data_IF_945157174820
#
_entry.id   IF_945157174820
#
_cell.length_a   1.000
_cell.length_b   1.000
_cell.length_c   1.000
_cell.angle_alpha   90.00
_cell.angle_beta   90.00
_cell.angle_gamma   90.00
#
_symmetry.space_group_name_H-M   'P 1'
#
loop_
_entity.id
_entity.type
_entity.pdbx_description
1 polymer ?
#
# COMPACT_ATOMS: atom_id res chain seq x y z
N UNK A 1 1.17 -16.14 4.03
CA UNK A 1 -0.45 -16.78 4.15
C UNK A 1 -0.92 -14.68 3.53
N UNK A 2 -1.55 -15.06 1.89
CA UNK A 2 -2.27 -13.61 1.82
C UNK A 2 -3.14 -13.09 2.39
N UNK A 3 -3.12 -11.45 3.12
CA UNK A 3 -3.94 -10.96 4.12
C UNK A 3 -4.73 -11.01 2.85
N UNK A 4 -6.06 -11.04 3.13
CA UNK A 4 -7.31 -10.93 2.26
C UNK A 4 -7.53 -9.45 2.15
N UNK A 5 -6.82 -8.74 1.13
CA UNK A 5 -7.25 -7.25 0.91
C UNK A 5 -9.10 -6.87 1.34
N UNK A 6 -9.48 -6.98 2.38
CA UNK A 6 -11.02 -6.33 3.09
C UNK A 6 -11.12 -4.83 2.13
N UNK A 7 -10.76 -5.07 0.90
CA UNK A 7 -10.99 -3.41 0.57
C UNK A 7 -11.85 -2.67 0.89
N UNK A 8 -11.68 -1.94 1.92
CA UNK A 8 -12.45 -0.62 2.53
C UNK A 8 -12.57 0.50 1.60
N UNK A 9 -14.40 1.03 2.26
CA UNK A 9 -14.39 2.65 1.07
C UNK A 9 -12.82 3.22 0.94
N UNK A 10 -13.34 3.88 -0.22
CA UNK A 10 -12.10 4.33 -0.63
C UNK A 10 -10.42 3.57 -0.64
N UNK A 11 -10.28 2.43 -0.60
CA UNK A 11 -9.18 1.65 -0.77
C UNK A 11 -8.31 1.43 -2.31
N UNK A 12 -7.68 1.52 -3.02
CA UNK A 12 -7.69 1.25 -4.73
C UNK A 12 -8.05 -0.17 -5.29
N UNK A 13 -8.92 0.05 -6.03
CA UNK A 13 -9.29 -1.60 -6.82
C UNK A 13 -8.29 -2.14 -7.27
N UNK A 14 -8.74 -3.55 -7.68
CA UNK A 14 -7.25 -4.25 -8.32
C UNK A 14 -6.71 -3.48 -9.41
N UNK A 15 -7.63 -2.93 -10.62
CA UNK A 15 -7.30 -2.64 -11.90
C UNK A 15 -6.46 -0.83 -11.72
N UNK A 16 -7.01 -0.04 -10.63
CA UNK A 16 -6.16 0.64 -10.19
C UNK A 16 -4.83 0.54 -9.61
N UNK A 17 -4.77 -0.57 -8.70
CA UNK A 17 -3.37 -0.65 -8.14
C UNK A 17 -2.70 -1.31 -9.02
N UNK A 18 -2.93 -2.28 -10.21
CA UNK A 18 -2.23 -2.54 -11.32
C UNK A 18 -1.48 -1.48 -11.77
N UNK A 19 -2.07 -0.59 -12.43
CA UNK A 19 -1.54 0.80 -12.66
C UNK A 19 -0.74 1.44 -12.18
N UNK A 20 -0.94 1.42 -10.89
CA UNK A 20 0.01 2.09 -10.12
C UNK A 20 1.47 1.37 -9.39
N UNK A 21 0.93 0.27 -9.43
CA UNK A 21 2.20 -0.76 -8.84
C UNK A 21 3.07 -0.93 -10.57
N UNK A 22 3.03 -0.63 -11.58
CA UNK A 22 3.48 -0.48 -12.46
C UNK A 22 4.52 0.88 -12.35
N UNK A 23 3.96 1.77 -11.58
CA UNK A 23 4.83 2.94 -11.85
C UNK A 23 5.76 3.04 -10.55
N UNK A 24 5.76 2.03 -9.72
CA UNK A 24 6.55 2.33 -8.46
C UNK A 24 8.07 1.88 -8.73
N UNK A 25 8.93 2.34 -8.33
CA UNK A 25 10.38 2.00 -8.13
C UNK A 25 10.38 0.50 -7.48
N UNK A 26 11.32 -0.30 -8.67
CA UNK A 26 11.71 -1.61 -8.19
C UNK A 26 12.81 -1.61 -6.92
N UNK A 27 13.03 -2.34 -5.77
CA UNK A 27 13.88 -2.34 -4.59
C UNK A 27 14.99 -2.04 -5.32
N UNK A 28 16.18 -1.17 -5.19
CA UNK A 28 17.45 -1.64 -5.45
C UNK A 28 18.46 -2.12 -4.11
N UNK A 29 18.93 -3.49 -4.79
CA UNK A 29 19.61 -3.87 -3.42
C UNK A 29 19.64 -5.07 -2.66
N UNK A 30 20.71 -5.63 -1.87
CA UNK A 30 20.55 -6.17 -1.06
C UNK A 30 20.04 -5.40 0.24
N UNK A 31 19.19 -4.81 0.43
CA UNK A 31 18.48 -3.91 1.52
C UNK A 31 18.05 -4.92 2.30
N UNK A 32 17.55 -4.51 3.78
CA UNK A 32 17.09 -5.15 4.13
C UNK A 32 15.29 -5.64 3.47
N UNK A 33 14.64 -6.78 3.73
CA UNK A 33 13.40 -7.03 3.01
C UNK A 33 12.45 -6.15 3.67
N UNK A 34 11.35 -5.59 2.71
CA UNK A 34 10.29 -4.77 3.45
C UNK A 34 9.30 -5.74 4.18
N UNK A 35 9.17 -5.13 5.15
CA UNK A 35 7.96 -6.03 6.32
C UNK A 35 6.64 -6.00 5.68
N UNK A 36 6.13 -4.78 5.12
CA UNK A 36 4.71 -4.58 4.21
C UNK A 36 5.07 -4.73 2.74
N UNK A 37 4.11 -4.74 2.04
CA UNK A 37 3.94 -4.76 0.85
C UNK A 37 3.74 -3.59 0.43
N UNK A 38 4.47 -3.13 -0.91
CA UNK A 38 3.81 -1.59 -1.48
C UNK A 38 2.76 -1.04 -0.75
N UNK A 39 1.23 -2.20 -1.52
CA UNK A 39 -0.23 -1.88 -1.96
C UNK A 39 -0.98 -1.62 -0.17
N UNK A 40 0.05 -2.38 0.87
CA UNK A 40 -0.39 -2.20 2.09
C UNK A 40 0.22 -0.84 2.93
N UNK A 41 1.48 -0.71 2.76
CA UNK A 41 1.47 1.28 2.90
C UNK A 41 0.88 1.96 2.62
N UNK A 42 0.44 2.16 1.14
CA UNK A 42 -0.09 3.39 -0.20
C UNK A 42 -1.39 2.80 0.83
N UNK A 43 -2.52 2.15 1.29
CA UNK A 43 -3.67 1.77 2.00
C UNK A 43 -3.41 1.92 3.00
N UNK A 44 -2.63 1.92 4.16
CA UNK A 44 -2.06 2.92 5.45
C UNK A 44 -1.87 4.12 5.32
N UNK A 45 -1.53 4.23 4.21
CA UNK A 45 -1.14 6.16 4.19
C UNK A 45 -3.07 7.01 4.00
N UNK A 46 -3.40 6.09 2.79
CA UNK A 46 -4.28 6.85 2.48
C UNK A 46 -5.54 6.45 3.67
N UNK A 47 -5.58 5.67 4.47
CA UNK A 47 -6.37 5.68 5.96
C UNK A 47 -6.32 6.47 6.47
N UNK A 48 -4.64 7.02 6.94
CA UNK A 48 -4.44 7.59 7.97
C UNK A 48 -5.00 8.93 7.53
N UNK A 49 -4.69 9.46 6.24
CA UNK A 49 -5.05 10.89 5.59
C UNK A 49 -6.66 10.88 5.63
N UNK A 50 -7.27 9.50 5.48
CA UNK A 50 -8.76 9.85 5.45
C UNK A 50 -9.70 10.11 6.90
N UNK A 51 -8.85 9.11 8.01
CA UNK A 51 -9.36 9.36 9.45
C UNK A 51 -8.68 10.26 9.97
N UNK A 52 -7.94 11.42 9.24
CA UNK A 52 -6.98 12.06 10.01
C UNK A 52 -6.24 11.90 11.81
N UNK A 53 -5.42 10.55 11.40
CA UNK A 53 -5.01 9.67 12.35
C UNK A 53 -3.66 10.70 12.44
N UNK A 54 -3.34 10.93 13.35
CA UNK A 54 -2.25 11.81 13.72
C UNK A 54 -0.38 10.86 13.59
N UNK A 55 -0.09 11.37 13.08
CA UNK A 55 1.59 10.96 13.28
C UNK A 55 2.34 10.86 14.71
N UNK A 56 2.50 9.63 14.96
CA UNK A 56 3.12 9.95 16.53
C UNK A 56 4.20 8.57 16.38
#
# INVERSE_FOLDING_TARGET
MPTLAVTRRFDLTEAQWAILESLLPTPKGPGRPPQWTKRQLIDGIGWRVRVGAPWR
#
